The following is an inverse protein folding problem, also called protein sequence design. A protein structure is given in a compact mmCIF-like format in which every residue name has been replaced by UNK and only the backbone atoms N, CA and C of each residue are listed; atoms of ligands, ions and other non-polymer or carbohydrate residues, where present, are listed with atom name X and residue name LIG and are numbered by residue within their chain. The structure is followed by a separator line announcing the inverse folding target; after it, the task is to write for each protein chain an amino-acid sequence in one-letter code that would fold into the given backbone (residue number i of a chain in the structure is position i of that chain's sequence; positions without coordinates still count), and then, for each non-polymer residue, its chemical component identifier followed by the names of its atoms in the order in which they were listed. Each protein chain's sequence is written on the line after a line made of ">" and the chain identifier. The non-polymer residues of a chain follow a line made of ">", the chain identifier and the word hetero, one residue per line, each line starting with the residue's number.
data_IF_950982410475
#
_entry.id   IF_950982410475
#
_cell.length_a   1.000
_cell.length_b   1.000
_cell.length_c   1.000
_cell.angle_alpha   90.00
_cell.angle_beta   90.00
_cell.angle_gamma   90.00
#
_symmetry.space_group_name_H-M   'P 1'
#
loop_
_entity.id
_entity.type
_entity.pdbx_description
1 polymer ?
#
# COMPACT_ATOMS: atom_id res chain seq x y z
N UNK A 1 72.62 -34.52 -60.91
CA UNK A 1 73.68 -33.39 -60.52
C UNK A 1 73.76 -33.62 -58.65
N UNK A 2 74.97 -33.32 -58.06
CA UNK A 2 75.44 -32.98 -56.97
C UNK A 2 76.28 -32.09 -57.25
N UNK A 3 75.94 -30.74 -56.55
CA UNK A 3 75.86 -30.70 -55.05
C UNK A 3 74.97 -29.78 -54.03
N UNK A 4 74.64 -29.68 -52.53
CA UNK A 4 75.48 -29.15 -51.79
C UNK A 4 76.11 -27.61 -51.69
N UNK A 5 76.32 -27.30 -50.23
CA UNK A 5 75.51 -26.72 -49.46
C UNK A 5 75.83 -25.20 -48.95
N UNK A 6 75.33 -24.68 -48.27
CA UNK A 6 75.44 -23.45 -47.62
C UNK A 6 74.27 -23.39 -46.18
N UNK A 7 75.16 -23.49 -44.21
CA UNK A 7 74.74 -23.43 -43.54
C UNK A 7 75.34 -22.15 -43.13
N UNK A 8 74.08 -21.36 -42.44
CA UNK A 8 74.31 -20.44 -41.19
C UNK A 8 73.34 -20.62 -40.25
N UNK A 9 73.50 -20.90 -38.90
CA UNK A 9 73.20 -20.77 -37.59
C UNK A 9 72.59 -19.73 -37.14
N UNK A 10 71.72 -19.73 -36.69
CA UNK A 10 71.48 -19.28 -35.10
C UNK A 10 69.89 -19.92 -34.57
N UNK A 11 70.46 -20.03 -32.73
CA UNK A 11 69.60 -20.38 -32.09
C UNK A 11 68.89 -19.52 -31.19
N UNK A 12 67.97 -20.50 -31.07
CA UNK A 12 67.36 -20.26 -29.57
C UNK A 12 66.36 -21.36 -29.41
N UNK A 13 65.97 -22.45 -28.53
CA UNK A 13 64.81 -22.49 -27.49
C UNK A 13 64.16 -23.66 -28.04
N UNK A 14 64.63 -24.92 -28.07
CA UNK A 14 63.19 -25.91 -27.44
C UNK A 14 61.98 -25.62 -26.40
N UNK A 15 60.91 -25.94 -26.62
CA UNK A 15 60.39 -27.25 -26.02
C UNK A 15 58.99 -27.64 -26.47
N UNK A 16 58.97 -28.39 -26.52
CA UNK A 16 57.46 -29.00 -26.92
C UNK A 16 55.86 -28.70 -25.92
N UNK A 17 55.09 -28.23 -26.19
CA UNK A 17 53.56 -28.35 -25.72
C UNK A 17 52.81 -29.46 -26.11
N UNK A 18 52.81 -30.74 -24.58
CA UNK A 18 51.71 -31.83 -24.84
C UNK A 18 50.09 -30.83 -24.40
N UNK A 19 49.48 -31.47 -25.42
CA UNK A 19 47.74 -31.13 -25.29
C UNK A 19 47.68 -31.68 -24.06
N UNK A 20 47.07 -31.40 -22.77
CA UNK A 20 46.42 -31.45 -21.92
C UNK A 20 44.77 -30.72 -22.20
N UNK A 21 43.79 -32.00 -22.12
CA UNK A 21 42.55 -31.52 -22.10
C UNK A 21 42.04 -31.31 -20.45
N UNK A 22 41.53 -30.45 -20.45
CA UNK A 22 40.88 -29.85 -18.45
C UNK A 22 39.20 -30.29 -18.91
N UNK A 23 38.92 -31.44 -17.98
CA UNK A 23 37.49 -31.13 -17.49
C UNK A 23 37.72 -30.48 -16.60
N UNK A 24 36.28 -29.66 -16.86
CA UNK A 24 35.51 -28.48 -16.10
C UNK A 24 34.52 -28.96 -15.13
N UNK A 25 34.93 -28.62 -13.79
CA UNK A 25 33.82 -28.98 -12.90
C UNK A 25 33.01 -28.55 -13.18
N UNK A 26 31.57 -28.78 -13.22
CA UNK A 26 29.79 -28.06 -12.94
C UNK A 26 30.17 -27.91 -11.59
N UNK A 27 30.59 -26.57 -10.88
CA UNK A 27 29.92 -26.02 -9.78
C UNK A 27 27.75 -25.57 -9.74
N UNK A 28 27.68 -26.92 -8.78
CA UNK A 28 26.64 -26.44 -8.62
C UNK A 28 26.05 -25.92 -7.47
N UNK A 29 25.94 -24.36 -7.96
CA UNK A 29 25.58 -22.92 -6.97
C UNK A 29 24.02 -23.22 -6.29
N UNK A 30 23.98 -24.21 -5.00
CA UNK A 30 23.13 -24.14 -4.29
C UNK A 30 22.62 -22.78 -3.86
N UNK A 31 21.72 -21.99 -4.58
CA UNK A 31 19.98 -21.00 -3.97
C UNK A 31 20.20 -20.69 -3.09
N UNK A 32 20.16 -20.41 -1.83
CA UNK A 32 19.73 -20.49 -0.45
C UNK A 32 18.24 -20.39 -0.87
N UNK A 33 16.90 -20.83 -0.36
CA UNK A 33 15.95 -20.66 -0.57
C UNK A 33 15.91 -19.05 -0.33
N UNK A 34 15.04 -17.95 -0.89
CA UNK A 34 14.75 -16.47 -0.25
C UNK A 34 14.74 -16.34 0.89
N UNK A 35 15.00 -16.35 2.13
CA UNK A 35 14.83 -15.67 3.01
C UNK A 35 13.76 -14.91 3.50
N UNK A 36 12.66 -14.86 3.17
CA UNK A 36 11.46 -14.00 3.16
C UNK A 36 12.16 -13.40 4.49
N UNK A 37 12.63 -11.54 4.90
CA UNK A 37 12.94 -11.34 5.76
C UNK A 37 11.72 -11.51 6.69
N UNK A 38 11.71 -12.43 7.90
CA UNK A 38 10.38 -12.62 8.12
C UNK A 38 9.96 -11.27 9.48
N UNK A 39 9.37 -10.43 9.19
CA UNK A 39 8.55 -9.28 9.67
C UNK A 39 9.00 -9.35 11.32
N UNK A 40 9.50 -8.70 12.23
CA UNK A 40 10.20 -8.40 13.48
C UNK A 40 8.56 -8.06 13.90
N UNK A 41 7.79 -7.40 13.14
CA UNK A 41 6.86 -6.81 13.80
C UNK A 41 5.83 -7.83 14.79
N UNK A 42 5.65 -7.09 15.68
CA UNK A 42 4.49 -7.56 17.20
C UNK A 42 3.70 -7.11 17.23
N UNK A 43 2.65 -8.23 16.99
CA UNK A 43 0.96 -8.04 16.64
C UNK A 43 0.76 -7.04 18.01
N UNK A 44 -0.16 -5.94 17.29
CA UNK A 44 -0.53 -5.02 18.47
C UNK A 44 -2.28 -4.47 17.91
N UNK A 45 -2.80 -3.90 19.28
CA UNK A 45 -3.88 -3.23 18.77
C UNK A 45 -3.62 -1.78 18.41
N UNK A 46 -4.37 -1.45 16.91
CA UNK A 46 -4.07 -0.52 16.47
C UNK A 46 -5.23 0.89 16.56
N UNK A 47 -5.28 1.77 17.05
CA UNK A 47 -6.30 2.52 17.24
C UNK A 47 -6.64 3.79 16.71
N UNK A 48 -8.13 3.81 15.94
CA UNK A 48 -7.97 5.34 15.05
C UNK A 48 -9.16 5.61 15.80
N UNK A 49 -9.74 6.88 15.94
CA UNK A 49 -10.30 7.97 15.84
C UNK A 49 -10.96 8.12 14.88
N UNK A 50 -12.12 8.38 14.25
CA UNK A 50 -12.57 8.60 12.42
C UNK A 50 -13.78 9.51 13.10
N UNK A 51 -14.38 10.34 12.56
CA UNK A 51 -15.69 10.74 12.33
C UNK A 51 -15.74 11.52 11.08
N UNK A 52 -17.35 11.11 10.52
CA UNK A 52 -18.52 11.11 9.97
C UNK A 52 -18.30 12.65 9.88
N UNK A 53 -18.36 13.55 8.77
CA UNK A 53 -18.63 15.05 8.94
C UNK A 53 -19.15 15.91 8.09
N UNK A 54 -20.23 16.74 7.94
CA UNK A 54 -20.40 17.48 6.59
C UNK A 54 -19.90 18.75 6.15
N UNK A 55 -19.49 18.50 5.31
CA UNK A 55 -18.51 19.49 4.94
C UNK A 55 -18.58 20.30 3.24
N UNK A 56 -18.53 21.81 3.23
CA UNK A 56 -18.39 22.29 1.69
C UNK A 56 -17.40 22.00 1.11
N UNK A 57 -17.27 21.27 0.29
CA UNK A 57 -15.98 20.57 -0.79
C UNK A 57 -15.85 21.50 -1.81
N UNK A 58 -15.08 22.38 -2.30
CA UNK A 58 -14.61 22.78 -3.05
C UNK A 58 -13.54 22.15 -4.49
N UNK A 59 -14.21 21.47 -5.94
CA UNK A 59 -13.46 20.63 -6.36
C UNK A 59 -12.83 21.46 -6.91
N UNK A 60 -12.42 22.63 -7.29
CA UNK A 60 -11.63 23.75 -7.92
C UNK A 60 -11.32 25.12 -6.76
N UNK A 61 -10.14 24.70 -6.07
CA UNK A 61 -10.39 26.45 -4.96
C UNK A 61 -9.98 26.79 -6.01
N UNK A 62 -8.61 27.25 -6.40
CA UNK A 62 -8.03 27.79 -7.95
C UNK A 62 -8.72 28.70 -8.52
N UNK A 63 -10.19 27.91 -9.43
CA UNK A 63 -10.97 28.86 -10.00
C UNK A 63 -10.17 28.19 -11.14
N UNK A 64 -9.29 27.84 -12.07
CA UNK A 64 -8.47 27.24 -12.52
C UNK A 64 -8.43 26.14 -13.11
N UNK A 65 -8.40 25.62 -14.42
CA UNK A 65 -8.13 24.30 -15.22
C UNK A 65 -6.91 24.15 -15.14
N UNK A 66 -5.66 23.66 -14.46
CA UNK A 66 -4.23 23.20 -14.06
C UNK A 66 -3.66 21.83 -14.99
N UNK A 67 -5.39 20.97 -15.50
CA UNK A 67 -4.77 20.52 -16.12
C UNK A 67 -3.92 20.40 -17.94
N UNK A 68 -4.60 20.96 -17.88
CA UNK A 68 -3.96 21.66 -19.54
C UNK A 68 -4.30 23.02 -20.19
N UNK A 69 -3.63 24.26 -19.24
CA UNK A 69 -3.74 25.54 -19.30
C UNK A 69 -3.59 26.06 -20.55
N UNK A 70 -3.22 25.58 -21.58
CA UNK A 70 -2.85 26.08 -22.78
C UNK A 70 -3.82 25.90 -23.91
N UNK A 71 -5.05 25.58 -23.79
CA UNK A 71 -6.01 24.63 -24.03
C UNK A 71 -7.30 25.99 -23.97
N UNK A 72 -7.23 26.66 -22.83
CA UNK A 72 -8.01 27.92 -22.75
C UNK A 72 -9.42 27.43 -22.24
N UNK A 73 -9.57 26.24 -21.53
CA UNK A 73 -10.87 25.35 -21.22
C UNK A 73 -11.17 25.54 -19.22
N UNK A 74 -11.74 26.38 -19.14
CA UNK A 74 -11.85 26.75 -17.87
C UNK A 74 -12.46 25.61 -16.78
N UNK A 75 -12.92 25.91 -15.52
CA UNK A 75 -13.45 25.22 -15.11
C UNK A 75 -14.54 24.77 -15.11
N UNK A 76 -15.25 23.58 -14.92
CA UNK A 76 -16.34 22.82 -15.47
C UNK A 76 -17.73 23.28 -14.66
N UNK A 77 -18.22 24.37 -14.87
CA UNK A 77 -20.09 24.47 -14.28
C UNK A 77 -19.32 26.22 -13.12
N UNK A 78 -20.83 26.42 -13.02
CA UNK A 78 -21.19 27.24 -12.57
C UNK A 78 -20.84 27.91 -10.90
N UNK A 79 -20.69 26.01 -10.41
CA UNK A 79 -20.48 25.91 -9.01
C UNK A 79 -19.72 24.95 -8.88
N UNK A 80 -18.60 25.37 -7.73
CA UNK A 80 -17.46 24.47 -7.60
C UNK A 80 -17.62 24.10 -6.04
N UNK A 81 -18.45 24.18 -5.32
CA UNK A 81 -17.81 23.58 -4.20
C UNK A 81 -19.78 23.18 -3.85
N UNK A 82 -19.61 21.89 -2.79
CA UNK A 82 -20.69 20.99 -3.07
C UNK A 82 -21.05 20.47 -1.63
N UNK A 83 -21.95 20.12 -1.19
CA UNK A 83 -22.14 19.49 0.57
C UNK A 83 -21.53 18.00 0.23
N UNK A 84 -20.62 17.86 1.43
CA UNK A 84 -19.99 16.28 1.15
C UNK A 84 -20.20 15.77 2.26
N UNK A 85 -19.87 14.58 2.71
CA UNK A 85 -19.86 14.00 4.04
C UNK A 85 -18.32 13.26 4.15
N UNK A 86 -17.30 13.58 5.17
CA UNK A 86 -15.59 13.45 5.00
C UNK A 86 -15.68 12.55 6.36
N UNK A 87 -14.81 12.06 6.22
CA UNK A 87 -13.90 10.98 6.92
C UNK A 87 -12.74 11.63 8.36
N UNK A 88 -12.64 12.25 9.23
CA UNK A 88 -11.93 12.71 9.45
C UNK A 88 -11.01 12.15 10.63
N UNK A 89 -9.95 11.72 10.62
CA UNK A 89 -9.31 11.54 11.51
C UNK A 89 -8.96 12.33 13.01
N UNK A 90 -8.88 11.67 14.24
CA UNK A 90 -8.87 12.78 15.23
C UNK A 90 -7.35 11.41 15.99
N UNK A 91 -6.87 13.08 17.11
CA UNK A 91 -5.85 12.14 17.45
C UNK A 91 -6.57 11.02 18.98
N UNK A 92 -7.88 11.26 19.62
CA UNK A 92 -8.16 10.42 20.13
C UNK A 92 -9.96 10.80 20.79
N UNK A 93 -10.04 9.31 21.70
CA UNK A 93 -11.40 9.50 22.01
C UNK A 93 -12.36 10.18 22.01
N UNK A 94 -11.75 11.73 22.66
CA UNK A 94 -12.71 12.95 22.72
C UNK A 94 -12.84 13.48 21.38
N UNK A 95 -12.49 13.15 20.23
CA UNK A 95 -12.90 13.52 19.01
C UNK A 95 -13.06 15.43 19.47
N UNK A 96 -11.94 16.17 19.89
CA UNK A 96 -11.84 17.32 20.20
C UNK A 96 -11.04 17.86 18.95
N UNK A 97 -9.36 17.64 19.15
CA UNK A 97 -8.46 17.36 17.97
C UNK A 97 -8.46 16.64 17.10
N UNK A 98 -8.50 17.35 15.56
CA UNK A 98 -8.15 17.07 14.20
C UNK A 98 -6.77 16.52 14.15
N UNK A 99 -6.56 14.94 13.62
CA UNK A 99 -4.99 14.76 13.13
C UNK A 99 -4.46 15.26 11.87
N UNK A 100 -3.68 16.04 11.82
CA UNK A 100 -3.31 16.79 10.60
C UNK A 100 -3.51 15.75 9.59
N UNK A 101 -4.25 15.99 8.80
CA UNK A 101 -4.22 15.18 7.05
C UNK A 101 -2.96 15.49 5.80
N UNK A 102 -2.18 14.76 5.13
CA UNK A 102 -1.23 15.72 4.16
C UNK A 102 -2.28 16.02 3.08
N UNK A 103 -2.26 17.28 2.83
CA UNK A 103 -2.81 18.02 1.67
C UNK A 103 -2.85 17.55 0.17
N UNK A 104 -2.02 16.35 -0.12
CA UNK A 104 -2.28 15.51 -1.26
C UNK A 104 -3.39 14.39 -1.37
N UNK A 105 -4.13 14.24 -0.05
CA UNK A 105 -4.87 13.22 0.00
C UNK A 105 -6.78 14.12 -0.14
N UNK A 106 -6.67 15.18 -0.32
CA UNK A 106 -7.86 16.09 -0.50
C UNK A 106 -8.84 15.86 0.19
N UNK A 107 -10.29 14.98 -0.81
CA UNK A 107 -11.37 15.16 -0.05
C UNK A 107 -11.09 13.39 0.84
N UNK A 108 -9.75 12.75 0.37
CA UNK A 108 -9.67 11.35 0.82
C UNK A 108 -10.09 11.18 2.67
N UNK A 109 -10.75 10.04 3.10
CA UNK A 109 -10.07 10.10 4.69
C UNK A 109 -9.23 9.96 4.90
N UNK A 110 -8.73 9.26 6.23
CA UNK A 110 -7.70 9.14 6.94
C UNK A 110 -7.13 7.73 6.48
N UNK A 111 -5.71 7.99 6.06
CA UNK A 111 -5.12 6.43 5.53
C UNK A 111 -4.94 5.62 6.72
N UNK A 112 -5.65 4.79 6.80
CA UNK A 112 -5.59 3.31 7.97
C UNK A 112 -4.29 2.60 7.66
N UNK A 113 -3.67 2.03 8.18
CA UNK A 113 -2.59 1.10 8.02
C UNK A 113 -2.24 0.15 9.54
N UNK A 114 -2.63 -1.19 9.10
CA UNK A 114 -1.58 -2.11 9.98
C UNK A 114 -0.81 -3.23 9.14
N UNK A 115 -0.21 -3.83 10.05
CA UNK A 115 0.68 -5.32 9.46
C UNK A 115 -0.39 -6.32 10.04
N UNK A 116 0.22 -7.32 9.12
CA UNK A 116 -0.48 -9.08 9.46
C UNK A 116 -0.22 -9.20 10.63
N UNK A 117 -0.90 -10.11 11.58
CA UNK A 117 -1.01 -10.17 12.54
C UNK A 117 -1.68 -9.12 13.62
N UNK A 118 -1.74 -7.54 13.36
CA UNK A 118 -2.47 -6.51 14.11
C UNK A 118 -4.06 -6.71 13.98
N UNK A 119 -4.56 -5.73 15.17
CA UNK A 119 -6.25 -5.67 15.55
C UNK A 119 -6.87 -4.46 15.25
N UNK A 120 -7.41 -4.06 14.35
CA UNK A 120 -7.62 -2.76 14.30
C UNK A 120 -8.87 -2.01 14.32
N UNK A 121 -8.87 -1.37 15.29
CA UNK A 121 -10.21 -0.93 16.73
C UNK A 121 -10.61 1.01 15.60
N UNK A 122 -11.33 0.94 15.19
CA UNK A 122 -11.82 1.95 14.63
C UNK A 122 -13.10 2.52 15.94
N UNK A 123 -12.70 3.64 15.80
CA UNK A 123 -13.39 4.49 17.20
C UNK A 123 -14.16 5.45 16.23
N UNK A 124 -15.52 5.42 15.61
CA UNK A 124 -16.27 5.93 14.54
C UNK A 124 -17.62 6.82 15.44
N UNK A 125 -17.57 7.94 15.30
CA UNK A 125 -18.58 9.18 15.55
C UNK A 125 -19.22 9.64 14.55
N UNK A 126 -20.16 9.33 14.25
CA UNK A 126 -21.13 10.42 13.44
C UNK A 126 -21.51 11.66 13.72
N UNK A 127 -20.88 12.74 13.41
CA UNK A 127 -20.77 14.12 13.53
C UNK A 127 -21.69 14.41 12.32
N UNK A 128 -22.05 14.18 11.17
CA UNK A 128 -22.92 14.41 10.44
C UNK A 128 -24.24 14.13 10.48
N UNK A 129 -25.73 14.15 9.22
CA UNK A 129 -26.79 14.87 9.34
C UNK A 129 -27.57 13.21 9.21
N UNK A 130 -27.02 12.35 8.70
CA UNK A 130 -27.77 11.13 8.13
C UNK A 130 -26.52 10.07 8.77
N UNK A 131 -27.21 8.37 9.08
CA UNK A 131 -26.60 7.68 9.41
C UNK A 131 -25.75 7.04 8.74
N UNK A 132 -24.16 6.89 9.17
CA UNK A 132 -23.31 6.39 8.43
C UNK A 132 -22.58 5.57 9.10
N UNK A 133 -21.54 4.73 8.49
CA UNK A 133 -20.64 3.42 8.69
C UNK A 133 -19.53 3.35 8.06
N UNK A 134 -18.81 2.77 8.99
CA UNK A 134 -17.33 1.95 7.76
C UNK A 134 -17.23 0.83 7.68
N UNK A 135 -17.28 0.42 6.13
CA UNK A 135 -17.24 -0.75 5.57
C UNK A 135 -15.75 -1.16 5.00
N UNK A 136 -14.94 -2.18 6.13
CA UNK A 136 -13.40 -2.17 5.76
C UNK A 136 -13.56 -3.81 4.27
N UNK A 137 -12.53 -3.84 3.67
CA UNK A 137 -11.76 -4.46 2.43
C UNK A 137 -10.60 -4.74 2.89
N UNK A 138 -10.31 -5.74 2.96
CA UNK A 138 -8.59 -5.93 2.92
C UNK A 138 -8.62 -6.49 4.39
N UNK A 139 -9.38 -6.94 5.56
CA UNK A 139 -9.23 -7.62 6.90
C UNK A 139 -10.22 -8.54 7.05
N UNK A 140 -10.31 -8.99 7.88
CA UNK A 140 -11.48 -9.77 8.57
C UNK A 140 -12.38 -9.26 9.93
N UNK A 141 -13.25 -9.54 9.37
CA UNK A 141 -14.51 -9.04 10.62
C UNK A 141 -15.39 -10.01 11.07
N UNK A 142 -16.08 -9.63 12.33
CA UNK A 142 -17.30 -10.54 12.48
C UNK A 142 -18.92 -9.19 11.64
N UNK A 143 -20.31 -10.32 11.20
CA UNK A 143 -21.23 -9.62 11.17
C UNK A 143 -21.38 -8.39 11.85
N UNK A 144 -20.94 -8.18 13.04
CA UNK A 144 -21.54 -6.92 13.82
C UNK A 144 -20.26 -6.23 13.74
N UNK A 145 -19.34 -6.27 13.13
CA UNK A 145 -18.38 -5.48 12.62
C UNK A 145 -18.12 -4.68 11.40
N UNK A 146 -18.86 -5.16 10.48
CA UNK A 146 -19.05 -5.15 9.34
C UNK A 146 -19.73 -3.88 8.45
N UNK A 147 -19.84 -3.59 9.22
CA UNK A 147 -20.55 -1.93 8.37
C UNK A 147 -20.94 -1.85 7.57
N UNK A 148 -21.95 -2.94 7.39
CA UNK A 148 -22.84 -3.05 6.42
C UNK A 148 -24.29 -2.92 6.33
N UNK A 149 -25.57 -2.92 5.92
CA UNK A 149 -26.59 -2.57 6.65
C UNK A 149 -27.53 -3.82 4.95
N UNK A 150 -28.23 -4.76 5.42
CA UNK A 150 -28.82 -5.22 4.62
C UNK A 150 -30.01 -6.19 4.87
N UNK A 151 -30.65 -6.49 4.18
CA UNK A 151 -32.28 -7.62 4.65
C UNK A 151 -31.70 -8.73 5.57
N UNK A 152 -32.25 -8.43 6.92
CA UNK A 152 -32.07 -9.96 7.32
C UNK A 152 -30.78 -10.04 8.32
N UNK A 153 -29.88 -8.48 8.42
CA UNK A 153 -28.52 -8.63 8.19
C UNK A 153 -28.23 -6.87 9.31
N UNK A 154 -29.18 -6.62 9.98
CA UNK A 154 -28.90 -4.99 10.36
C UNK A 154 -28.55 -5.24 12.26
N UNK A 155 -27.40 -4.05 11.68
CA UNK A 155 -26.17 -4.35 13.19
C UNK A 155 -26.16 -2.97 13.74
N UNK A 156 -25.78 -2.36 14.77
CA UNK A 156 -25.37 -0.73 15.06
C UNK A 156 -24.23 -0.67 14.35
N UNK A 157 -23.45 -1.18 14.03
CA UNK A 157 -22.08 -0.78 13.43
C UNK A 157 -22.65 -0.35 11.55
N UNK A 158 -23.85 -0.99 11.29
CA UNK A 158 -23.83 -0.72 10.20
C UNK A 158 -25.08 0.27 9.50
N UNK A 159 -25.69 1.15 10.48
CA UNK A 159 -26.15 2.39 10.30
C UNK A 159 -25.95 3.22 11.37
N UNK A 160 -24.58 3.70 11.81
CA UNK A 160 -24.60 3.93 13.50
C UNK A 160 -25.66 5.80 12.99
N UNK A 161 -26.23 6.18 13.98
CA UNK A 161 -26.92 7.30 13.40
C UNK A 161 -26.12 8.86 14.12
N UNK A 162 -26.88 10.17 13.85
CA UNK A 162 -26.30 10.81 14.25
C UNK A 162 -25.74 11.10 15.48
N UNK A 163 -24.90 11.38 16.07
CA UNK A 163 -24.11 11.53 17.47
C UNK A 163 -24.09 10.44 18.26
N UNK A 164 -24.48 9.36 16.99
CA UNK A 164 -23.65 8.26 18.08
C UNK A 164 -22.55 7.82 17.88
N UNK A 165 -21.51 6.59 18.37
CA UNK A 165 -20.26 6.05 18.41
C UNK A 165 -20.79 4.32 17.99
N UNK A 166 -19.53 3.98 17.09
CA UNK A 166 -19.73 2.60 17.32
C UNK A 166 -18.22 2.18 16.91
N UNK A 167 -17.51 1.42 17.89
CA UNK A 167 -16.34 0.79 17.26
C UNK A 167 -16.21 -0.99 16.53
N UNK A 168 -16.03 -0.59 15.65
CA UNK A 168 -15.36 -1.74 15.06
C UNK A 168 -14.13 -2.15 15.48
N UNK A 169 -14.23 -3.43 15.48
CA UNK A 169 -12.48 -4.42 15.28
C UNK A 169 -12.80 -5.52 14.46
N UNK A 170 -11.70 -4.86 13.85
CA UNK A 170 -10.97 -5.82 12.51
C UNK A 170 -9.89 -6.42 12.74
N UNK A 171 -9.72 -7.46 12.35
CA UNK A 171 -7.93 -8.28 12.34
C UNK A 171 -7.78 -8.87 11.04
N UNK A 172 -6.15 -8.51 11.02
CA UNK A 172 -6.21 -8.51 9.34
C UNK A 172 -4.81 -9.90 10.00
N UNK A 173 -5.32 -10.89 9.38
CA UNK A 173 -4.69 -12.27 8.90
C UNK A 173 -3.73 -12.59 8.17
N UNK A 174 -3.14 -13.32 8.02
CA UNK A 174 -1.93 -13.28 7.19
C UNK A 174 -2.49 -13.52 5.60
N UNK A 175 -3.91 -14.10 5.27
CA UNK A 175 -4.28 -14.16 3.76
C UNK A 175 -5.12 -12.80 3.58
N UNK A 176 -4.55 -11.83 4.26
CA UNK A 176 -5.02 -10.08 4.37
C UNK A 176 -3.75 -9.61 3.69
N UNK A 177 -2.34 -10.18 4.33
CA UNK A 177 -1.58 -9.32 3.67
C UNK A 177 -0.82 -10.07 2.30
N UNK A 178 -0.07 -9.24 1.82
CA UNK A 178 1.06 -9.53 0.53
C UNK A 178 1.13 -10.53 -0.12
N UNK A 179 0.72 -11.25 -1.15
CA UNK A 179 1.21 -12.45 -1.53
C UNK A 179 2.74 -12.14 -1.67
N UNK A 180 3.99 -13.18 -1.62
CA UNK A 180 4.85 -13.16 -2.21
C UNK A 180 5.52 -12.28 -3.80
N UNK A 181 4.54 -12.80 -4.67
CA UNK A 181 5.03 -11.67 -5.75
C UNK A 181 4.29 -10.25 -5.81
N UNK A 182 3.34 -9.60 -4.26
CA UNK A 182 3.34 -8.09 -4.17
C UNK A 182 4.23 -7.78 -3.90
N UNK A 183 3.75 -6.09 -3.85
CA UNK A 183 4.68 -5.05 -3.05
C UNK A 183 4.69 -5.40 -1.81
N UNK A 184 5.07 -4.75 -1.00
CA UNK A 184 5.42 -4.85 0.75
C UNK A 184 4.11 -4.38 1.33
N UNK A 185 3.07 -4.03 0.74
CA UNK A 185 1.92 -3.53 0.93
C UNK A 185 0.79 -3.61 -0.17
N UNK A 186 -0.72 -4.02 0.22
CA UNK A 186 -1.72 -3.74 -0.54
C UNK A 186 -3.13 -2.94 -0.36
N UNK A 187 -3.54 -2.54 -1.53
CA UNK A 187 -5.29 -1.71 -0.70
C UNK A 187 -6.30 -2.38 -1.12
#
# INVERSE_FOLDING_TARGET
>A
MIPAPELQTQFSGQIMTRTVSRLTPFLLILIPPHSSALSTHKPHEAHYYIAAENVQWNYAPSGVNNIMPAKGIDVWGDQLSYDKVRYIEYTDATFNTEKTQDPHLGILGATLRAAVGDTLKIHFKNKAKQPYSIHPHGVFYTKANEGAEYAGATTKGGAVKPGETFTYTWKVPESAGPDPNDGSSIV
#
